data_IF_748060596536
#
_entry.id   IF_748060596536
#
_cell.length_a   1.000
_cell.length_b   1.000
_cell.length_c   1.000
_cell.angle_alpha   90.00
_cell.angle_beta   90.00
_cell.angle_gamma   90.00
#
_symmetry.space_group_name_H-M   'P 1'
#
loop_
_entity.id
_entity.type
_entity.pdbx_description
1 polymer ?
#
# COMPACT_ATOMS: atom_id res chain seq x y z
N UNK A 1 -16.27 42.76 -55.31
CA UNK A 1 -17.54 41.30 -54.86
C UNK A 1 -16.93 40.86 -53.31
N UNK A 2 -17.77 41.43 -52.48
CA UNK A 2 -17.23 41.29 -50.70
C UNK A 2 -18.65 39.86 -50.52
N UNK A 3 -17.27 38.71 -50.04
CA UNK A 3 -18.48 37.78 -49.60
C UNK A 3 -18.64 37.92 -48.17
N UNK A 4 -19.70 37.91 -47.21
CA UNK A 4 -20.09 37.65 -46.08
C UNK A 4 -19.61 36.53 -45.24
N UNK A 5 -18.79 37.33 -43.78
CA UNK A 5 -18.76 36.11 -42.91
C UNK A 5 -19.42 35.88 -41.76
N UNK A 6 -19.64 34.26 -42.12
CA UNK A 6 -20.85 33.81 -41.12
C UNK A 6 -20.52 33.79 -39.72
N UNK A 7 -21.06 34.34 -38.72
CA UNK A 7 -20.88 34.22 -36.87
C UNK A 7 -20.63 33.00 -36.58
N UNK A 8 -19.49 32.42 -35.96
CA UNK A 8 -19.18 31.27 -35.16
C UNK A 8 -20.30 31.46 -33.95
N UNK A 9 -20.54 30.00 -33.71
CA UNK A 9 -22.07 30.17 -33.14
C UNK A 9 -21.41 29.72 -31.31
N UNK A 10 -19.84 30.00 -31.04
CA UNK A 10 -19.47 30.35 -29.90
C UNK A 10 -19.04 31.21 -28.89
N UNK A 11 -20.31 32.57 -28.79
CA UNK A 11 -19.92 33.36 -28.23
C UNK A 11 -21.12 33.62 -27.27
N UNK A 12 -21.13 32.93 -26.25
CA UNK A 12 -21.99 32.84 -25.03
C UNK A 12 -21.02 33.24 -23.79
N UNK A 13 -21.16 34.59 -23.80
CA UNK A 13 -20.32 34.74 -22.09
C UNK A 13 -20.81 34.11 -20.86
N UNK A 14 -20.09 33.11 -20.39
CA UNK A 14 -21.24 32.78 -19.31
C UNK A 14 -20.31 33.49 -18.09
N UNK A 15 -21.62 34.04 -17.21
CA UNK A 15 -21.38 35.02 -16.28
C UNK A 15 -20.40 33.99 -15.18
N UNK A 16 -19.15 34.41 -14.37
CA UNK A 16 -18.69 34.03 -13.61
C UNK A 16 -19.87 33.92 -12.44
N UNK A 17 -20.58 33.12 -11.78
CA UNK A 17 -21.39 33.67 -10.42
C UNK A 17 -20.70 32.92 -9.89
N UNK A 18 -19.89 33.71 -8.87
CA UNK A 18 -19.45 32.66 -7.55
C UNK A 18 -19.54 31.56 -7.09
N UNK A 19 -18.96 30.56 -7.67
CA UNK A 19 -18.94 29.36 -6.93
C UNK A 19 -18.07 29.55 -5.81
N UNK A 20 -18.71 29.81 -4.42
CA UNK A 20 -18.06 30.03 -3.21
C UNK A 20 -16.80 28.66 -3.35
N UNK A 21 -15.48 28.88 -2.85
CA UNK A 21 -14.48 27.99 -3.59
C UNK A 21 -14.79 26.45 -2.26
N UNK A 22 -15.00 25.23 -3.03
CA UNK A 22 -14.74 24.07 -2.24
C UNK A 22 -12.83 24.16 -2.26
N UNK A 23 -13.26 24.25 -0.26
CA UNK A 23 -12.23 24.40 -0.08
C UNK A 23 -11.16 22.91 0.10
N UNK A 24 -9.48 23.45 -0.88
CA UNK A 24 -8.89 22.77 -1.11
C UNK A 24 -8.39 21.66 0.15
N UNK A 25 -8.33 20.90 0.09
CA UNK A 25 -8.25 19.97 1.57
C UNK A 25 -6.57 19.98 2.02
N UNK A 26 -6.92 20.87 3.25
CA UNK A 26 -5.45 21.14 4.23
C UNK A 26 -4.58 20.27 4.25
N UNK A 27 -3.63 20.13 3.38
CA UNK A 27 -2.77 18.51 4.07
C UNK A 27 -1.65 18.77 5.03
N UNK A 28 -1.42 20.61 5.47
CA UNK A 28 -0.36 20.28 6.10
C UNK A 28 -0.81 21.45 7.15
N UNK A 29 0.18 21.34 8.26
CA UNK A 29 0.03 21.68 9.41
C UNK A 29 0.37 23.42 8.90
N UNK A 30 0.47 24.08 10.40
CA UNK A 30 1.45 25.75 10.02
C UNK A 30 2.52 25.41 10.54
N UNK A 31 3.28 25.63 9.43
CA UNK A 31 5.14 25.68 9.07
C UNK A 31 5.22 24.27 8.02
N UNK A 32 4.81 24.00 7.32
CA UNK A 32 5.29 22.89 6.43
C UNK A 32 5.01 21.34 6.58
N UNK A 33 4.96 20.66 7.94
CA UNK A 33 4.61 19.60 7.95
C UNK A 33 3.41 18.59 7.67
N UNK A 34 2.99 17.69 7.18
CA UNK A 34 2.38 17.44 7.14
C UNK A 34 1.22 16.99 8.27
N UNK A 35 0.08 16.88 7.73
CA UNK A 35 -1.03 16.83 9.11
C UNK A 35 -1.63 15.48 9.52
N UNK A 36 -1.93 16.03 10.77
CA UNK A 36 -1.68 14.24 11.27
C UNK A 36 -3.01 14.37 12.20
N UNK A 37 -3.81 15.13 12.34
CA UNK A 37 -5.07 15.24 12.74
C UNK A 37 -6.44 15.33 12.14
N UNK A 38 -6.64 14.49 10.96
CA UNK A 38 -7.26 14.18 10.51
C UNK A 38 -8.53 13.45 11.21
N UNK A 39 -10.11 13.90 11.18
CA UNK A 39 -11.00 13.49 11.72
C UNK A 39 -11.85 12.11 10.60
N UNK A 40 -12.51 11.25 10.52
CA UNK A 40 -12.98 10.60 10.09
C UNK A 40 -13.92 10.79 8.93
N UNK A 41 -14.69 12.36 9.94
CA UNK A 41 -15.63 12.77 8.90
C UNK A 41 -15.04 13.66 7.83
N UNK A 42 -13.47 14.27 7.85
CA UNK A 42 -13.01 14.76 6.93
C UNK A 42 -12.60 14.00 5.80
N UNK A 43 -12.29 12.77 6.46
CA UNK A 43 -11.81 11.99 5.16
C UNK A 43 -12.98 11.36 4.35
N UNK A 44 -13.90 11.09 4.90
CA UNK A 44 -15.55 10.70 4.74
C UNK A 44 -15.99 11.68 3.30
N UNK A 45 -15.60 13.02 4.14
CA UNK A 45 -15.95 13.97 2.95
C UNK A 45 -15.17 14.32 1.62
N UNK A 46 -13.94 13.66 2.09
CA UNK A 46 -13.35 13.27 0.74
C UNK A 46 -13.27 12.23 -0.12
N UNK A 47 -14.13 10.94 0.48
CA UNK A 47 -14.88 9.95 -0.47
C UNK A 47 -16.00 10.45 -1.19
N UNK A 48 -16.83 11.32 -0.55
CA UNK A 48 -18.16 12.19 -0.89
C UNK A 48 -17.92 12.96 -2.04
N UNK A 49 -16.48 13.58 -2.51
CA UNK A 49 -16.23 14.33 -3.78
C UNK A 49 -16.70 14.29 -4.68
N UNK A 50 -17.46 15.12 -5.93
CA UNK A 50 -17.27 14.41 -7.38
C UNK A 50 -15.71 14.07 -8.09
N UNK A 51 -15.67 12.95 -8.39
CA UNK A 51 -14.74 11.98 -8.97
C UNK A 51 -13.88 12.77 -9.33
N UNK A 52 -14.02 14.06 -10.80
CA UNK A 52 -12.79 14.35 -11.25
C UNK A 52 -12.54 15.63 -9.95
N UNK A 53 -13.32 16.43 -9.10
CA UNK A 53 -12.53 17.22 -8.20
C UNK A 53 -11.46 16.54 -7.04
N UNK A 54 -11.69 15.24 -6.66
CA UNK A 54 -10.87 14.65 -6.43
C UNK A 54 -9.98 13.47 -6.47
N UNK A 55 -9.94 13.39 -7.60
CA UNK A 55 -9.20 13.43 -8.94
C UNK A 55 -7.59 14.58 -9.37
N UNK A 56 -8.52 15.71 -9.14
CA UNK A 56 -7.79 16.86 -9.39
C UNK A 56 -6.99 16.89 -8.03
N UNK A 57 -7.31 16.92 -7.10
CA UNK A 57 -6.62 17.47 -5.63
C UNK A 57 -6.01 16.72 -5.63
N UNK A 58 -5.85 15.30 -5.70
CA UNK A 58 -4.71 13.88 -5.16
C UNK A 58 -3.32 14.35 -6.15
N UNK A 59 -4.09 14.86 -7.61
CA UNK A 59 -2.89 14.85 -8.35
C UNK A 59 -2.03 16.23 -8.25
N UNK A 60 -2.61 17.39 -7.75
CA UNK A 60 -2.24 18.35 -7.33
C UNK A 60 -1.22 17.91 -6.20
N UNK A 61 -1.67 17.41 -5.34
CA UNK A 61 -0.76 17.07 -3.78
C UNK A 61 0.90 16.15 -4.31
N UNK A 62 0.03 15.21 -5.33
CA UNK A 62 0.83 14.26 -5.55
C UNK A 62 2.56 15.44 -6.58
N UNK A 63 1.85 15.81 -7.55
CA UNK A 63 2.59 16.84 -8.43
C UNK A 63 3.86 18.21 -7.22
N UNK A 64 3.16 18.25 -6.36
CA UNK A 64 3.69 19.35 -5.38
C UNK A 64 5.08 18.55 -4.14
N UNK A 65 5.01 17.05 -4.02
CA UNK A 65 5.61 16.37 -3.39
C UNK A 65 5.82 15.26 -4.32
N UNK A 66 6.33 14.80 -5.09
CA UNK A 66 7.23 14.31 -6.10
C UNK A 66 7.33 14.46 -7.22
N UNK A 67 8.82 14.24 -7.84
CA UNK A 67 8.86 14.36 -9.49
C UNK A 67 7.48 13.68 -10.61
N UNK A 68 7.14 14.36 -11.32
CA UNK A 68 6.46 14.00 -12.11
C UNK A 68 6.93 12.70 -13.10
N UNK A 69 5.55 11.98 -13.39
CA UNK A 69 5.40 10.92 -14.30
C UNK A 69 6.96 9.82 -13.61
N UNK A 70 7.52 9.80 -12.39
CA UNK A 70 8.01 9.21 -11.85
C UNK A 70 7.60 7.65 -11.06
N UNK A 71 7.66 6.50 -11.17
CA UNK A 71 6.97 5.15 -10.97
C UNK A 71 8.18 4.17 -9.91
N UNK A 72 8.50 4.40 -8.87
CA UNK A 72 8.95 3.41 -8.31
C UNK A 72 8.61 2.08 -8.47
N UNK A 73 9.65 1.18 -8.94
CA UNK A 73 9.60 -0.27 -9.46
C UNK A 73 10.19 -0.89 -8.78
N UNK A 74 9.25 -1.92 -7.74
CA UNK A 74 10.12 -2.77 -6.87
C UNK A 74 9.90 -4.43 -7.07
N UNK A 75 10.65 -5.23 -7.09
CA UNK A 75 10.08 -6.88 -6.79
C UNK A 75 10.41 -7.38 -5.87
N UNK A 76 9.56 -8.24 -5.56
CA UNK A 76 9.59 -8.86 -3.83
C UNK A 76 9.36 -10.48 -4.04
N UNK A 77 10.27 -10.64 -3.55
CA UNK A 77 10.51 -12.35 -3.16
C UNK A 77 9.81 -13.25 -2.11
N UNK A 78 9.12 -13.75 -1.85
CA UNK A 78 9.44 -15.09 -0.72
C UNK A 78 10.61 -15.71 -0.53
N UNK A 79 11.00 -15.11 0.71
CA UNK A 79 12.18 -16.20 1.13
C UNK A 79 11.76 -16.80 1.96
N UNK A 80 10.41 -17.43 2.02
CA UNK A 80 10.07 -18.02 2.92
C UNK A 80 8.64 -18.30 3.18
N UNK A 81 7.93 -19.86 2.15
CA UNK A 81 6.64 -19.77 1.76
C UNK A 81 5.73 -20.40 2.52
N UNK A 82 4.70 -20.27 3.13
CA UNK A 82 4.07 -21.35 3.72
C UNK A 82 4.15 -21.37 5.01
N UNK A 83 2.87 -21.69 5.54
CA UNK A 83 2.70 -22.50 7.17
C UNK A 83 2.97 -21.47 8.36
N UNK A 84 2.21 -20.05 7.65
CA UNK A 84 2.51 -18.92 8.64
C UNK A 84 1.42 -19.61 9.53
N UNK A 85 1.48 -19.35 11.22
CA UNK A 85 0.61 -19.80 12.15
C UNK A 85 -0.84 -19.10 12.49
N UNK A 86 -0.77 -17.34 11.48
CA UNK A 86 -1.60 -16.66 11.83
C UNK A 86 -2.59 -16.77 10.74
N UNK A 87 -4.40 -16.86 11.44
CA UNK A 87 -5.13 -17.12 10.45
C UNK A 87 -5.73 -16.23 9.52
N UNK A 88 -4.79 -14.95 8.90
CA UNK A 88 -5.64 -14.27 8.43
C UNK A 88 -6.17 -14.62 6.72
N UNK A 89 -7.89 -14.22 7.09
CA UNK A 89 -8.57 -14.94 6.39
C UNK A 89 -8.23 -15.01 4.71
N UNK A 90 -7.56 -13.73 4.34
CA UNK A 90 -7.63 -13.89 2.62
C UNK A 90 -5.89 -14.36 2.31
N UNK A 91 -5.58 -14.70 3.92
CA UNK A 91 -3.94 -15.39 3.15
C UNK A 91 -3.76 -16.78 3.07
N UNK A 92 -3.10 -17.22 1.54
CA UNK A 92 -2.70 -18.63 1.25
C UNK A 92 -1.36 -19.40 2.08
N UNK A 93 -0.54 -18.35 2.73
CA UNK A 93 0.47 -18.52 3.11
C UNK A 93 -0.08 -19.31 4.77
N UNK A 94 -1.66 -18.67 5.05
CA UNK A 94 -1.94 -19.10 6.28
C UNK A 94 -1.75 -20.88 6.55
N UNK A 95 -1.19 -21.47 7.56
CA UNK A 95 -1.46 -22.97 7.62
C UNK A 95 -2.79 -23.14 8.33
N UNK A 96 -3.85 -21.88 8.25
CA UNK A 96 -5.18 -22.33 8.44
C UNK A 96 -5.77 -22.75 7.13
N UNK A 97 -5.02 -22.20 5.87
CA UNK A 97 -5.80 -21.81 4.25
C UNK A 97 -6.09 -23.29 3.87
N UNK A 98 -6.75 -23.83 3.43
CA UNK A 98 -6.77 -24.87 2.62
C UNK A 98 -6.40 -24.76 0.72
N UNK A 99 -5.08 -23.52 0.58
CA UNK A 99 -5.14 -23.79 -0.25
C UNK A 99 -3.90 -24.35 -1.08
N UNK A 100 -3.52 -25.66 -0.75
CA UNK A 100 -2.80 -26.48 -0.97
C UNK A 100 -0.98 -26.07 -1.33
N UNK A 101 -0.98 -24.51 -0.58
CA UNK A 101 0.36 -24.24 -1.20
C UNK A 101 1.55 -25.44 0.24
N UNK A 102 2.61 -25.34 0.33
CA UNK A 102 3.34 -26.15 1.40
C UNK A 102 4.13 -25.12 1.74
N UNK A 103 4.43 -25.74 3.40
CA UNK A 103 5.99 -25.05 3.89
C UNK A 103 6.91 -25.21 3.40
N UNK A 104 7.70 -24.15 2.95
CA UNK A 104 9.20 -24.30 2.65
C UNK A 104 10.11 -23.89 3.89
N UNK A 105 11.55 -23.66 3.64
CA UNK A 105 12.38 -23.69 4.39
C UNK A 105 12.93 -22.05 4.40
N UNK A 106 13.21 -21.36 5.08
CA UNK A 106 14.13 -20.01 4.40
C UNK A 106 15.34 -20.29 3.52
N UNK A 107 15.21 -19.73 2.05
CA UNK A 107 15.98 -19.82 1.64
C UNK A 107 17.24 -19.14 1.71
N UNK A 108 18.37 -19.47 1.11
CA UNK A 108 19.92 -19.51 1.47
C UNK A 108 19.85 -18.35 1.13
N UNK A 109 20.74 -17.65 1.71
CA UNK A 109 21.48 -15.84 1.33
C UNK A 109 21.60 -15.83 -0.02
N UNK A 110 22.61 -17.01 -0.45
CA UNK A 110 22.71 -17.20 -1.75
C UNK A 110 21.86 -16.83 -2.58
N UNK A 111 20.90 -17.64 -2.77
CA UNK A 111 19.87 -17.73 -3.28
C UNK A 111 18.77 -16.33 -3.62
N UNK A 112 18.73 -16.02 -2.52
CA UNK A 112 18.12 -14.56 -2.17
C UNK A 112 19.19 -13.61 -3.21
N UNK A 113 20.41 -13.66 -2.69
CA UNK A 113 21.63 -12.15 -4.04
C UNK A 113 21.27 -12.63 -5.12
N UNK A 114 20.83 -13.84 -5.78
CA UNK A 114 21.07 -14.54 -6.98
C UNK A 114 19.70 -13.68 -7.93
N UNK A 115 18.57 -13.58 -6.93
CA UNK A 115 17.51 -13.16 -7.40
C UNK A 115 17.41 -11.71 -7.30
N UNK A 116 18.15 -10.98 -6.20
CA UNK A 116 18.26 -9.60 -6.24
C UNK A 116 19.23 -9.34 -7.32
N UNK A 117 19.82 -9.87 -7.53
CA UNK A 117 20.71 -9.22 -9.07
C UNK A 117 19.68 -9.25 -10.12
N UNK A 118 19.13 -10.80 -10.38
CA UNK A 118 17.76 -10.79 -11.57
C UNK A 118 16.94 -9.06 -11.29
N UNK A 119 16.61 -9.17 -10.44
CA UNK A 119 15.62 -8.05 -10.01
C UNK A 119 16.12 -6.59 -10.53
N UNK A 120 17.50 -6.36 -10.08
CA UNK A 120 18.32 -4.97 -10.47
C UNK A 120 18.52 -4.93 -12.00
N UNK A 121 18.91 -6.37 -12.17
CA UNK A 121 19.27 -5.98 -14.20
C UNK A 121 17.59 -5.80 -14.60
N UNK A 122 16.61 -6.08 -13.96
CA UNK A 122 15.23 -6.33 -14.52
C UNK A 122 15.07 -4.58 -14.55
N UNK A 123 15.30 -3.56 -13.68
CA UNK A 123 15.22 -2.09 -13.55
C UNK A 123 14.62 -1.90 -11.81
N UNK A 124 14.74 -2.74 -11.36
CA UNK A 124 14.01 -2.51 -10.08
C UNK A 124 14.59 -1.73 -8.74
N UNK A 125 14.79 -0.74 -8.56
CA UNK A 125 15.27 0.24 -7.49
C UNK A 125 15.18 -0.19 -6.24
N UNK A 126 14.35 -1.01 -6.16
CA UNK A 126 13.89 -1.87 -4.49
C UNK A 126 13.56 -3.12 -4.59
N UNK A 127 14.10 -4.25 -3.44
CA UNK A 127 14.06 -5.37 -3.24
C UNK A 127 13.29 -5.82 -1.86
N UNK A 128 12.18 -6.01 -2.14
CA UNK A 128 11.31 -6.87 -0.77
C UNK A 128 11.58 -7.89 -0.80
N UNK A 129 11.81 -8.43 0.48
CA UNK A 129 11.69 -9.97 1.13
C UNK A 129 10.38 -10.29 2.14
N UNK A 130 9.92 -11.62 1.81
CA UNK A 130 8.58 -11.62 2.78
C UNK A 130 8.67 -13.31 3.12
N UNK A 131 8.92 -13.22 3.82
CA UNK A 131 8.30 -14.24 5.10
C UNK A 131 7.38 -14.51 5.42
N UNK A 132 6.65 -15.99 5.16
CA UNK A 132 5.46 -16.53 6.02
C UNK A 132 5.37 -16.76 7.80
N UNK A 133 5.61 -15.47 8.34
CA UNK A 133 5.93 -16.20 9.69
C UNK A 133 4.86 -15.00 10.27
N UNK A 134 4.80 -15.37 11.84
CA UNK A 134 4.25 -14.66 13.16
C UNK A 134 5.24 -13.36 13.41
N UNK A 135 6.56 -14.08 13.56
CA UNK A 135 7.66 -13.43 13.75
C UNK A 135 9.09 -13.93 13.24
N UNK A 136 9.95 -13.49 13.33
CA UNK A 136 11.42 -14.02 12.84
C UNK A 136 11.52 -14.65 14.15
N UNK A 137 12.56 -15.59 13.90
CA UNK A 137 13.17 -16.53 15.11
C UNK A 137 14.37 -16.55 14.89
N UNK A 138 14.76 -15.65 16.54
CA UNK A 138 16.47 -15.02 16.88
C UNK A 138 17.61 -16.24 15.87
N UNK A 139 17.26 -17.23 15.59
CA UNK A 139 18.24 -18.12 14.99
C UNK A 139 18.19 -17.85 13.32
N UNK A 140 17.48 -17.40 13.33
CA UNK A 140 17.58 -17.24 11.39
C UNK A 140 17.25 -15.19 11.21
N UNK A 141 17.69 -14.78 12.36
CA UNK A 141 18.22 -13.58 12.16
C UNK A 141 19.66 -12.95 11.73
N UNK A 142 20.31 -13.80 11.61
CA UNK A 142 21.66 -14.01 10.82
C UNK A 142 21.98 -13.81 9.57
N UNK A 143 20.76 -14.77 9.13
CA UNK A 143 20.80 -15.32 7.34
C UNK A 143 19.60 -13.86 6.99
N UNK A 144 18.81 -13.24 7.74
CA UNK A 144 18.17 -12.24 7.24
C UNK A 144 18.87 -10.70 7.39
N UNK A 145 19.80 -10.58 8.09
CA UNK A 145 21.05 -9.34 8.55
C UNK A 145 21.69 -9.40 7.50
N UNK A 146 22.31 -10.82 6.87
CA UNK A 146 23.02 -10.98 5.57
C UNK A 146 21.97 -10.78 4.11
N UNK A 147 21.12 -11.30 4.40
CA UNK A 147 20.08 -10.48 3.14
C UNK A 147 20.06 -9.31 2.57
N UNK A 148 19.77 -8.74 4.11
CA UNK A 148 19.69 -7.16 4.22
C UNK A 148 20.76 -6.43 3.40
N UNK A 149 22.36 -6.66 4.40
CA UNK A 149 23.30 -5.92 3.81
C UNK A 149 23.98 -6.18 2.09
N UNK A 150 23.28 -7.82 1.49
CA UNK A 150 23.74 -8.15 0.37
C UNK A 150 23.11 -7.31 -0.91
N UNK A 151 21.75 -7.12 -0.51
CA UNK A 151 20.60 -6.21 -1.26
C UNK A 151 21.37 -4.38 -1.24
N UNK A 152 21.46 -4.06 0.02
CA UNK A 152 22.45 -2.66 -0.11
C UNK A 152 23.53 -2.92 -0.54
N UNK A 153 24.65 -3.47 -0.52
CA UNK A 153 25.78 -3.34 -0.97
C UNK A 153 25.33 -3.84 -2.53
N UNK A 154 24.86 -4.51 -2.98
CA UNK A 154 23.93 -4.13 -4.29
C UNK A 154 23.49 -2.52 -5.32
N UNK A 155 23.16 -1.88 -4.48
CA UNK A 155 22.86 -0.28 -4.34
C UNK A 155 21.17 -0.84 -4.22
N UNK A 156 20.28 -1.19 -4.14
CA UNK A 156 19.26 -1.56 -4.27
C UNK A 156 18.54 -0.79 -3.16
N UNK A 157 17.49 -0.14 -2.68
CA UNK A 157 16.52 0.06 -1.48
C UNK A 157 16.00 -1.46 -0.75
N UNK A 158 16.32 -1.47 0.14
CA UNK A 158 16.02 -3.23 1.01
C UNK A 158 14.59 -3.01 1.72
N UNK A 159 13.37 -4.08 1.41
CA UNK A 159 12.31 -3.81 2.14
C UNK A 159 11.87 -5.33 2.99
N UNK A 160 11.76 -5.52 4.20
CA UNK A 160 11.71 -7.02 4.98
C UNK A 160 9.65 -6.88 5.26
N UNK A 161 9.59 -8.13 5.16
CA UNK A 161 8.07 -8.13 5.81
C UNK A 161 8.02 -9.64 6.54
N UNK A 162 8.56 -9.85 7.61
CA UNK A 162 8.39 -10.85 8.59
C UNK A 162 7.60 -11.08 9.77
N UNK A 163 6.84 -10.64 9.36
CA UNK A 163 6.18 -10.44 11.13
C UNK A 163 5.57 -9.59 11.87
N UNK A 164 5.37 -9.71 13.12
CA UNK A 164 5.69 -9.21 14.28
C UNK A 164 6.94 -8.58 14.47
N UNK A 165 7.88 -7.54 15.08
CA UNK A 165 9.14 -6.91 15.09
C UNK A 165 9.06 -7.21 16.77
N UNK A 166 9.96 -7.65 17.57
CA UNK A 166 10.75 -7.25 18.86
C UNK A 166 11.67 -6.00 18.69
N UNK A 167 11.59 -5.48 19.62
CA UNK A 167 12.62 -3.98 19.56
C UNK A 167 14.30 -4.60 19.35
N UNK A 168 14.74 -5.62 19.35
CA UNK A 168 15.71 -6.05 19.81
C UNK A 168 16.20 -6.65 17.70
N UNK A 169 15.12 -6.95 17.64
CA UNK A 169 15.02 -7.36 15.69
C UNK A 169 15.34 -6.18 14.81
N UNK A 170 14.03 -5.21 15.12
CA UNK A 170 13.82 -4.03 14.74
C UNK A 170 15.70 -3.44 14.31
N UNK A 171 16.15 -3.28 15.81
CA UNK A 171 17.88 -2.71 15.67
C UNK A 171 18.45 -3.28 15.37
N UNK A 172 18.46 -4.82 14.97
CA UNK A 172 19.35 -5.72 14.34
C UNK A 172 19.24 -5.61 12.75
N UNK A 173 18.24 -5.10 12.20
CA UNK A 173 17.89 -5.52 11.08
C UNK A 173 18.03 -3.37 10.57
N UNK A 174 17.75 -2.84 11.69
CA UNK A 174 18.69 -1.39 11.00
C UNK A 174 20.35 -1.32 11.32
N UNK A 175 20.59 -2.10 11.97
CA UNK A 175 22.52 -1.90 12.23
C UNK A 175 22.29 -2.76 10.72
N UNK A 176 21.95 -3.58 10.33
CA UNK A 176 22.40 -3.73 8.94
C UNK A 176 22.03 -3.14 8.07
N UNK A 177 21.21 -2.07 8.36
CA UNK A 177 21.33 -0.83 7.12
C UNK A 177 19.55 -1.20 6.55
N UNK A 178 18.47 -2.09 7.20
CA UNK A 178 16.97 -2.42 6.12
C UNK A 178 16.54 -0.98 5.91
N UNK A 179 16.14 -0.24 4.91
CA UNK A 179 15.71 0.81 4.41
C UNK A 179 14.19 1.38 4.73
N UNK A 180 13.55 -0.15 4.87
CA UNK A 180 12.15 -0.32 4.84
C UNK A 180 11.71 -1.26 5.50
N UNK A 181 10.76 -1.69 6.70
CA UNK A 181 9.77 -2.54 7.47
C UNK A 181 8.32 -2.27 6.72
N UNK A 182 8.21 -3.86 5.90
CA UNK A 182 6.22 -3.56 5.73
C UNK A 182 5.70 -4.76 6.97
N UNK A 183 4.84 -3.63 7.41
CA UNK A 183 3.84 -4.53 8.16
C UNK A 183 2.69 -3.91 8.40
N UNK A 184 1.84 -4.47 6.95
CA UNK A 184 0.09 -4.02 6.84
C UNK A 184 -0.53 -4.10 8.12
N UNK A 185 -1.49 -2.98 8.28
CA UNK A 185 -2.86 -2.79 9.48
C UNK A 185 -3.85 -3.69 8.59
N UNK A 186 -3.84 -3.75 7.68
CA UNK A 186 -4.77 -4.86 6.39
C UNK A 186 -5.77 -3.59 6.48
N UNK A 187 -6.86 -3.41 7.52
CA UNK A 187 -8.00 -2.72 7.10
C UNK A 187 -8.30 -2.03 8.50
N UNK A 188 -9.40 -1.31 8.51
CA UNK A 188 -9.75 -0.43 9.81
C UNK A 188 -9.93 -1.24 10.79
N UNK A 189 -9.77 -0.89 12.43
CA UNK A 189 -9.85 -1.62 13.46
C UNK A 189 -11.07 -2.32 13.51
N UNK A 190 -12.17 -1.45 12.98
CA UNK A 190 -13.43 -2.33 13.51
C UNK A 190 -13.66 -3.48 12.29
N UNK A 191 -13.18 -3.20 10.92
CA UNK A 191 -13.37 -4.40 10.75
C UNK A 191 -12.66 -5.98 10.53
N UNK A 192 -11.01 -5.90 11.71
CA UNK A 192 -9.39 -6.17 11.55
C UNK A 192 -10.60 -7.58 12.34
N UNK A 193 -11.21 -7.89 12.99
CA UNK A 193 -11.15 -8.74 14.39
C UNK A 193 -12.29 -10.12 13.23
N UNK A 194 -12.72 -9.19 12.04
CA UNK A 194 -13.96 -9.97 11.50
C UNK A 194 -12.41 -10.97 10.16
N UNK A 195 -11.41 -10.47 10.45
CA UNK A 195 -10.44 -10.93 9.02
C UNK A 195 -8.89 -11.80 9.47
N UNK A 196 -8.66 -11.33 10.81
CA UNK A 196 -7.71 -11.93 11.74
C UNK A 196 -8.01 -12.14 13.28
N UNK A 197 -7.79 -13.15 13.65
CA UNK A 197 -8.38 -13.37 15.26
C UNK A 197 -7.17 -14.07 16.07
N UNK A 198 -5.94 -14.42 15.30
CA UNK A 198 -4.77 -14.64 16.17
C UNK A 198 -3.66 -13.71 16.53
N UNK A 199 -4.19 -12.34 16.43
CA UNK A 199 -3.25 -11.44 16.49
C UNK A 199 -4.44 -10.19 16.76
N UNK A 200 -4.64 -8.87 17.33
CA UNK A 200 -4.95 -8.00 17.35
C UNK A 200 -4.70 -6.80 16.60
N UNK A 201 -5.23 -5.90 16.18
CA UNK A 201 -5.01 -4.58 15.65
C UNK A 201 -3.90 -3.57 16.52
N UNK A 202 -3.48 -3.87 17.73
CA UNK A 202 -2.67 -2.78 18.40
C UNK A 202 -1.38 -3.83 18.30
N UNK A 203 -1.53 -5.03 18.22
CA UNK A 203 0.06 -6.10 17.91
C UNK A 203 0.08 -5.31 16.63
N UNK A 204 0.13 -4.66 15.25
CA UNK A 204 0.04 -4.13 14.10
C UNK A 204 0.94 -2.81 14.78
N UNK A 205 0.37 -1.55 15.25
CA UNK A 205 0.47 -0.82 15.81
C UNK A 205 1.73 -0.77 16.69
N UNK A 206 2.34 -1.48 17.34
CA UNK A 206 3.08 -2.22 18.46
C UNK A 206 4.47 -2.11 17.57
N UNK A 207 4.03 -3.19 16.41
CA UNK A 207 5.34 -3.45 15.46
C UNK A 207 6.03 -2.09 14.46
N UNK A 208 4.69 -1.37 14.33
CA UNK A 208 5.30 -0.25 13.84
C UNK A 208 5.74 1.19 14.28
N UNK A 209 5.63 0.45 15.68
CA UNK A 209 6.57 1.24 16.60
C UNK A 209 7.59 1.59 17.01
N UNK A 210 8.05 -0.46 17.28
CA UNK A 210 9.22 -0.86 17.53
C UNK A 210 9.79 -0.40 15.72
N UNK A 211 9.87 -0.23 14.71
CA UNK A 211 10.49 -0.15 13.67
C UNK A 211 10.61 1.34 13.59
N UNK A 212 9.53 2.03 13.79
CA UNK A 212 9.37 3.65 13.96
C UNK A 212 11.05 3.81 14.68
N UNK A 213 11.26 3.50 16.08
CA UNK A 213 12.06 3.75 17.04
C UNK A 213 13.21 2.83 16.72
N UNK A 214 13.24 2.20 15.89
CA UNK A 214 14.71 2.04 15.42
C UNK A 214 14.94 2.59 14.16
N UNK A 215 14.92 3.41 13.47
CA UNK A 215 14.76 4.60 12.57
C UNK A 215 14.93 4.08 10.89
N UNK A 216 14.43 2.76 11.25
CA UNK A 216 13.43 2.25 9.78
C UNK A 216 12.86 2.96 9.61
N UNK A 217 12.54 3.31 7.72
CA UNK A 217 11.07 3.82 7.16
C UNK A 217 10.45 2.59 7.51
N UNK A 218 8.68 2.96 7.81
CA UNK A 218 7.61 2.33 7.18
C UNK A 218 7.35 1.88 6.10
N UNK A 219 6.89 0.74 6.02
CA UNK A 219 5.50 0.52 4.80
C UNK A 219 4.42 -0.08 5.54
N UNK A 220 3.60 0.86 5.58
CA UNK A 220 2.01 0.24 6.32
C UNK A 220 0.78 0.92 5.89
N UNK A 221 -0.42 -0.38 4.96
CA UNK A 221 -0.76 -0.40 4.12
C UNK A 221 -2.41 -0.66 4.51
N UNK A 222 -2.91 -1.96 3.41
CA UNK A 222 -4.24 -2.19 3.69
C UNK A 222 -4.87 -3.04 2.47
N UNK A 223 -5.51 -3.69 2.12
CA UNK A 223 -6.30 -4.48 1.37
C UNK A 223 -8.14 -4.15 1.22
N UNK A 224 -8.33 -3.78 0.15
CA UNK A 224 -9.41 -3.12 -0.02
C UNK A 224 -10.24 -4.42 -0.93
N UNK A 225 -11.70 -4.86 -0.84
CA UNK A 225 -12.19 -5.92 -1.16
C UNK A 225 -12.80 -7.22 -0.23
N UNK A 226 -12.40 -7.13 1.01
CA UNK A 226 -12.14 -7.61 1.93
C UNK A 226 -13.71 -8.21 2.63
N UNK A 227 -14.71 -7.52 2.03
CA UNK A 227 -16.40 -7.48 2.46
C UNK A 227 -16.75 -5.99 3.26
N UNK A 228 -15.14 -5.11 3.44
CA UNK A 228 -15.51 -4.36 4.04
C UNK A 228 -15.96 -3.23 3.47
N UNK A 229 -17.15 -2.16 4.34
CA UNK A 229 -17.77 -0.73 3.78
C UNK A 229 -16.88 0.44 3.42
N UNK A 230 -17.38 1.46 3.38
CA UNK A 230 -16.67 2.61 2.64
C UNK A 230 -16.44 3.23 4.14
N UNK A 231 -17.17 3.59 4.92
CA UNK A 231 -16.98 3.68 6.44
C UNK A 231 -15.67 2.76 6.88
N UNK A 232 -15.36 1.87 6.69
CA UNK A 232 -14.32 0.80 7.19
C UNK A 232 -13.07 1.77 6.45
N UNK A 233 -13.14 1.71 4.87
CA UNK A 233 -11.99 2.04 3.93
C UNK A 233 -12.07 4.00 4.97
N UNK A 234 -12.95 4.44 5.12
CA UNK A 234 -12.25 5.64 6.02
C UNK A 234 -11.47 5.34 7.08
N UNK A 235 -12.52 4.13 8.20
CA UNK A 235 -11.53 3.96 9.41
C UNK A 235 -9.95 3.30 9.04
N UNK A 236 -9.65 2.77 7.93
CA UNK A 236 -8.53 2.58 7.81
C UNK A 236 -7.60 3.68 7.16
N UNK A 237 -7.99 3.92 6.20
CA UNK A 237 -6.59 5.17 5.68
C UNK A 237 -6.87 6.48 7.33
N UNK A 238 -7.50 6.51 8.25
CA UNK A 238 -7.77 7.48 9.34
C UNK A 238 -6.84 6.94 10.28
N UNK A 239 -6.23 5.64 10.68
CA UNK A 239 -5.72 4.85 11.23
C UNK A 239 -4.00 5.13 10.85
N UNK A 240 -4.01 5.04 9.70
CA UNK A 240 -2.53 5.79 8.87
C UNK A 240 -2.44 7.33 9.38
N UNK A 241 -3.38 7.77 8.82
CA UNK A 241 -3.08 9.23 8.45
C UNK A 241 -2.97 9.85 9.67
N UNK A 242 -3.37 9.79 11.05
CA UNK A 242 -3.16 10.28 12.54
C UNK A 242 -2.08 9.53 13.30
N UNK A 243 -1.05 8.53 12.82
CA UNK A 243 0.11 8.39 13.02
C UNK A 243 1.11 9.76 13.20
N UNK A 244 1.78 9.69 14.46
CA UNK A 244 3.00 10.91 14.87
C UNK A 244 3.63 11.18 13.65
N UNK A 245 4.20 10.42 13.18
CA UNK A 245 4.28 10.42 11.67
C UNK A 245 3.67 9.58 10.66
N UNK A 246 3.64 9.94 9.80
CA UNK A 246 2.78 9.32 8.14
C UNK A 246 3.85 8.45 7.95
N UNK A 247 3.26 6.50 7.60
CA UNK A 247 4.11 5.83 6.73
C UNK A 247 4.68 6.19 5.56
N UNK A 248 6.06 6.30 5.42
CA UNK A 248 6.84 6.38 4.28
C UNK A 248 6.48 5.99 2.81
N UNK A 249 5.85 4.39 3.20
CA UNK A 249 4.92 3.88 2.21
C UNK A 249 3.67 3.38 2.27
N UNK A 250 2.77 3.51 1.64
CA UNK A 250 1.52 2.97 2.17
C UNK A 250 0.79 1.99 0.74
N UNK A 251 1.06 0.49 0.66
CA UNK A 251 0.14 0.04 -0.11
C UNK A 251 -0.84 -0.47 -0.08
N UNK A 252 -2.17 0.30 -0.93
CA UNK A 252 -2.69 -0.33 -1.61
C UNK A 252 -3.42 -1.44 -2.46
N UNK A 253 -3.66 -2.31 -2.11
CA UNK A 253 -3.61 -3.34 -2.29
C UNK A 253 -5.04 -4.10 -2.56
N UNK A 254 -5.59 -4.81 -3.64
CA UNK A 254 -7.21 -5.11 -3.89
C UNK A 254 -7.11 -6.72 -3.67
N UNK A 255 -7.52 -7.21 -2.71
CA UNK A 255 -7.95 -8.58 -2.86
C UNK A 255 -7.59 -9.47 -3.83
N UNK A 256 -7.25 -10.55 -3.87
CA UNK A 256 -7.05 -11.59 -4.68
C UNK A 256 -7.79 -12.84 -4.10
N UNK A 257 -8.81 -13.26 -4.50
CA UNK A 257 -9.75 -14.19 -3.86
C UNK A 257 -8.87 -15.35 -4.52
N UNK A 258 -7.85 -16.20 -3.11
CA UNK A 258 -7.59 -17.59 -3.79
C UNK A 258 -8.37 -18.62 -2.93
N UNK A 259 -8.79 -19.73 -3.85
CA UNK A 259 -9.36 -20.39 -3.19
C UNK A 259 -8.71 -21.17 -2.13
N UNK A 260 -9.64 -22.01 -0.84
CA UNK A 260 -9.04 -22.17 0.12
C UNK A 260 -8.55 -21.59 1.34
N UNK A 261 -8.75 -20.25 0.48
CA UNK A 261 -8.92 -19.28 2.00
C UNK A 261 -10.06 -18.42 2.44
N UNK A 262 -10.16 -18.00 3.85
CA UNK A 262 -11.49 -18.21 3.95
C UNK A 262 -12.38 -16.85 3.64
N UNK A 263 -12.05 -15.85 3.17
CA UNK A 263 -12.33 -14.93 2.28
C UNK A 263 -12.68 -15.79 0.97
N UNK A 264 -11.54 -15.77 0.55
CA UNK A 264 -11.83 -16.69 -1.15
C UNK A 264 -12.98 -17.41 -1.32
N UNK A 265 -13.11 -18.16 -0.23
CA UNK A 265 -14.13 -19.36 -0.33
C UNK A 265 -15.66 -18.43 -0.20
N UNK A 266 -15.80 -17.61 0.82
CA UNK A 266 -16.74 -16.65 0.80
C UNK A 266 -17.06 -15.78 0.02
N UNK A 267 -16.65 -15.32 -0.50
CA UNK A 267 -16.45 -14.14 -1.58
C UNK A 267 -16.71 -14.41 -3.15
N UNK A 268 -16.47 -15.62 -3.60
CA UNK A 268 -15.92 -16.04 -5.40
C UNK A 268 -17.36 -16.16 -5.69
N UNK A 269 -18.43 -16.62 -5.39
CA UNK A 269 -19.60 -16.40 -5.89
C UNK A 269 -20.50 -15.53 -5.74
N UNK A 270 -20.05 -14.19 -5.40
CA UNK A 270 -20.68 -12.94 -4.56
C UNK A 270 -20.40 -12.00 -5.37
N UNK A 271 -21.27 -10.68 -5.67
CA UNK A 271 -20.61 -9.51 -6.74
C UNK A 271 -19.20 -9.02 -5.93
N UNK A 272 -18.60 -9.28 -4.56
CA UNK A 272 -17.84 -8.68 -3.96
C UNK A 272 -16.62 -9.62 -4.52
N UNK A 273 -16.58 -10.46 -5.16
CA UNK A 273 -15.65 -11.24 -5.73
C UNK A 273 -14.51 -9.90 -6.54
N UNK A 274 -15.23 -9.28 -7.55
CA UNK A 274 -14.84 -7.94 -8.10
C UNK A 274 -14.74 -6.84 -7.58
N UNK A 275 -13.82 -6.31 -7.09
CA UNK A 275 -14.19 -4.78 -6.50
C UNK A 275 -14.15 -3.64 -7.29
N UNK A 276 -14.76 -2.88 -7.01
CA UNK A 276 -15.31 -1.47 -7.52
C UNK A 276 -14.26 -0.76 -7.92
N UNK A 277 -13.73 -1.22 -9.24
CA UNK A 277 -12.83 -0.13 -9.28
C UNK A 277 -12.69 1.34 -9.34
N UNK A 278 -14.00 1.90 -9.43
CA UNK A 278 -13.71 3.38 -9.20
C UNK A 278 -14.07 3.75 -7.60
N UNK A 279 -14.32 2.75 -6.86
CA UNK A 279 -14.09 3.04 -5.14
C UNK A 279 -12.71 2.77 -4.86
N UNK A 280 -12.02 1.64 -5.64
CA UNK A 280 -10.42 1.42 -5.13
C UNK A 280 -9.75 2.57 -5.80
N UNK A 281 -9.81 3.34 -6.88
CA UNK A 281 -8.98 4.66 -7.48
C UNK A 281 -9.54 5.87 -6.22
N UNK A 282 -10.63 5.74 -6.42
CA UNK A 282 -11.17 6.51 -4.97
C UNK A 282 -10.09 6.67 -3.41
N UNK A 283 -9.86 5.59 -3.13
CA UNK A 283 -9.22 4.94 -1.89
C UNK A 283 -7.64 5.32 -2.08
N UNK A 284 -7.44 5.21 -3.56
CA UNK A 284 -6.01 5.61 -3.56
C UNK A 284 -5.81 7.03 -3.68
N UNK A 285 -6.66 7.97 -4.42
CA UNK A 285 -6.91 9.28 -4.08
C UNK A 285 -7.19 10.01 -2.67
N UNK A 286 -8.05 9.64 -2.06
CA UNK A 286 -7.94 9.88 -0.49
C UNK A 286 -6.58 9.49 0.43
N UNK A 287 -6.05 8.32 -0.05
CA UNK A 287 -4.69 8.01 0.75
C UNK A 287 -3.51 9.32 0.42
N UNK A 288 -3.28 9.31 -0.84
CA UNK A 288 -2.46 10.37 -1.09
C UNK A 288 -2.82 11.93 -1.08
N UNK A 289 -4.09 12.17 -0.30
CA UNK A 289 -4.31 13.79 0.01
C UNK A 289 -4.30 13.68 1.46
N UNK A 290 -4.44 12.48 2.30
CA UNK A 290 -4.34 12.36 3.76
C UNK A 290 -2.86 12.30 4.06
N UNK A 291 -2.15 11.50 3.09
CA UNK A 291 -0.39 11.31 3.22
C UNK A 291 0.01 11.39 2.20
N UNK A 292 0.64 13.36 2.26
CA UNK A 292 0.76 13.73 0.81
C UNK A 292 2.10 13.71 0.51
N UNK A 293 3.23 12.81 1.46
CA UNK A 293 4.79 12.07 1.00
C UNK A 293 5.27 11.00 1.49
N UNK A 294 4.09 10.53 1.60
CA UNK A 294 3.79 8.91 1.60
C UNK A 294 4.20 8.09 0.16
N UNK A 295 4.80 6.87 -0.14
CA UNK A 295 4.90 6.30 -1.42
C UNK A 295 4.26 5.26 -1.71
N UNK A 296 2.53 6.22 -2.34
CA UNK A 296 1.39 5.17 -2.41
C UNK A 296 1.49 4.18 -3.50
N UNK A 297 1.33 2.85 -2.90
CA UNK A 297 2.09 1.70 -3.98
C UNK A 297 0.85 0.86 -4.71
N UNK A 298 0.68 0.55 -5.63
CA UNK A 298 0.01 -0.56 -6.10
C UNK A 298 0.83 -1.78 -6.40
N UNK A 299 0.07 -3.39 -5.59
CA UNK A 299 1.16 -4.25 -5.82
C UNK A 299 -0.35 -5.29 -6.14
N UNK A 300 -0.86 -6.26 -4.63
CA UNK A 300 -1.66 -6.88 -5.28
C UNK A 300 -2.68 -6.81 -5.87
N UNK A 301 -3.48 -7.91 -6.68
CA UNK A 301 -4.99 -7.24 -7.57
C UNK A 301 -4.82 -6.58 -8.35
N UNK A 302 -3.67 -6.03 -8.98
CA UNK A 302 -3.36 -5.21 -9.54
C UNK A 302 -3.71 -5.64 -11.18
N UNK A 303 -3.04 -6.63 -11.51
CA UNK A 303 -2.97 -7.68 -13.05
C UNK A 303 -4.92 -7.75 -13.01
N UNK A 304 -5.44 -7.81 -12.23
CA UNK A 304 -7.17 -8.29 -12.43
C UNK A 304 -7.67 -6.82 -12.13
N UNK A 305 -7.13 -6.22 -11.88
CA UNK A 305 -7.85 -4.86 -13.09
C UNK A 305 -7.59 -4.01 -14.39
N UNK A 306 -8.70 -3.55 -14.86
CA UNK A 306 -8.99 -3.00 -16.22
C UNK A 306 -7.39 -2.28 -16.66
N UNK A 307 -6.81 -2.01 -18.04
CA UNK A 307 -5.69 -1.01 -17.66
C UNK A 307 -6.19 0.54 -17.18
N UNK A 308 -7.57 0.91 -17.59
CA UNK A 308 -7.76 2.48 -17.33
C UNK A 308 -8.27 2.22 -15.94
N UNK A 309 -8.49 1.64 -15.15
CA UNK A 309 -8.39 1.54 -13.66
C UNK A 309 -7.32 1.82 -12.90
N UNK A 310 -6.00 1.12 -13.73
CA UNK A 310 -4.29 1.32 -13.18
C UNK A 310 -3.93 2.47 -13.37
N UNK A 311 -4.59 3.19 -14.89
CA UNK A 311 -3.73 4.56 -15.12
C UNK A 311 -4.37 5.40 -14.19
N UNK A 312 -5.56 5.62 -13.95
CA UNK A 312 -6.52 6.27 -13.00
C UNK A 312 -5.58 6.37 -11.84
N UNK A 313 -5.43 4.77 -11.21
CA UNK A 313 -4.95 4.99 -9.54
C UNK A 313 -3.71 5.37 -9.73
N UNK A 314 -2.51 5.89 -11.05
CA UNK A 314 -1.14 6.33 -10.86
C UNK A 314 -2.14 7.91 -11.23
N UNK A 315 -3.00 8.46 -12.02
CA UNK A 315 -3.59 9.75 -12.02
C UNK A 315 -4.21 10.12 -10.57
N UNK A 316 -4.50 9.28 -9.59
CA UNK A 316 -4.56 8.90 -8.46
C UNK A 316 -3.40 9.91 -7.33
N UNK A 317 -2.23 9.52 -7.52
CA UNK A 317 -1.46 9.69 -7.16
C UNK A 317 -0.50 8.65 -6.71
N UNK A 318 -0.53 7.35 -7.52
CA UNK A 318 -0.25 6.31 -7.05
C UNK A 318 1.34 6.61 -8.17
N UNK A 319 2.54 6.07 -6.68
CA UNK A 319 4.06 6.35 -7.74
C UNK A 319 4.57 4.85 -7.19
N UNK A 320 4.35 3.74 -7.15
CA UNK A 320 4.85 3.21 -6.46
C UNK A 320 4.33 1.63 -7.00
N UNK A 321 5.04 0.75 -7.68
CA UNK A 321 4.60 -0.72 -7.78
C UNK A 321 5.32 -1.18 -8.15
N UNK A 322 5.06 -3.09 -7.88
CA UNK A 322 5.76 -4.24 -8.39
C UNK A 322 6.26 -4.48 -9.49
N UNK A 323 7.24 -4.76 -10.47
CA UNK A 323 7.33 -5.39 -11.33
C UNK A 323 6.57 -6.72 -11.37
N UNK A 324 6.25 -7.12 -12.60
CA UNK A 324 5.48 -8.62 -13.24
C UNK A 324 6.51 -9.43 -11.85
N UNK A 325 6.66 -10.21 -11.63
CA UNK A 325 6.79 -11.37 -10.56
C UNK A 325 5.97 -12.55 -9.77
N UNK A 326 6.49 -13.39 -9.23
CA UNK A 326 5.78 -14.79 -8.48
C UNK A 326 4.73 -13.84 -7.45
N UNK A 327 3.84 -13.65 -7.27
CA UNK A 327 3.41 -13.06 -5.82
C UNK A 327 3.07 -13.96 -4.47
N UNK A 328 3.60 -13.64 -3.14
CA UNK A 328 2.99 -13.78 -2.34
C UNK A 328 1.21 -14.55 -2.63
N UNK A 329 0.75 -14.67 -2.94
CA UNK A 329 -0.45 -14.89 -2.81
C UNK A 329 -0.91 -16.13 -3.91
#
# INVERSE_FOLDING_TARGET
MNSPETPSPFGSSLSRTDAQGSGQARTEREGGTPRTDWTRAEIAALFDLPFNDLMFDAQSIHRANFPRNQVQLSTLLSIKTGGCPEDCGYCNQSAHAASGLKAEKLMSVQAVMQAAAQAKDAGSSRFCMGAAWRNPKDRDMPAIVEMVKGGRQMGMETCMTLGMLSESQADMLADAGLDYYNHNIDTSPEHYEKVITTRTFDDRLVTLENVRNSGINVCSGGIVGMGETREDRVGFLHALAVLPRHPESVPINALVPVKGTVLGNMLADTPLAKIDEIEFVRTVAVARIVMPESMVRLYAGRESMSEACQALCFMAGANSSFTRGTMLT
#
